data_IF_143822592342
#
_entry.id   IF_143822592342
#
_cell.length_a   1.000
_cell.length_b   1.000
_cell.length_c   1.000
_cell.angle_alpha   90.00
_cell.angle_beta   90.00
_cell.angle_gamma   90.00
#
_symmetry.space_group_name_H-M   'P 1'
#
loop_
_entity.id
_entity.type
_entity.pdbx_description
1 polymer ?
#
# COMPACT_ATOMS: atom_id res chain seq x y z
N UNK A 1 24.14 -33.40 -10.60
CA UNK A 1 23.28 -34.69 -11.45
C UNK A 1 22.23 -34.59 -10.54
N UNK A 2 21.36 -34.54 -10.53
CA UNK A 2 20.17 -34.83 -9.75
C UNK A 2 19.37 -35.94 -9.55
N UNK A 3 19.05 -36.97 -9.31
CA UNK A 3 18.66 -38.27 -9.03
C UNK A 3 17.17 -37.88 -9.69
N UNK A 4 16.55 -38.70 -10.70
CA UNK A 4 15.43 -38.30 -11.15
C UNK A 4 14.23 -39.24 -10.93
N UNK A 5 14.14 -38.98 -9.28
CA UNK A 5 13.04 -40.04 -9.13
C UNK A 5 11.97 -39.82 -9.75
N UNK A 6 11.44 -40.69 -10.15
CA UNK A 6 10.03 -40.98 -11.60
C UNK A 6 8.89 -40.04 -10.34
N UNK A 7 8.29 -39.07 -10.93
CA UNK A 7 6.78 -38.84 -10.58
C UNK A 7 5.69 -39.75 -10.09
N UNK A 8 6.01 -41.32 -10.64
CA UNK A 8 5.33 -42.27 -9.73
C UNK A 8 5.69 -42.62 -8.39
N UNK A 9 6.92 -42.66 -8.04
CA UNK A 9 7.74 -42.76 -6.36
C UNK A 9 7.36 -41.81 -5.74
N UNK A 10 7.47 -40.17 -6.68
CA UNK A 10 6.89 -38.93 -5.61
C UNK A 10 5.43 -38.99 -5.04
N UNK A 11 4.48 -39.58 -6.18
CA UNK A 11 3.38 -39.51 -5.97
C UNK A 11 3.07 -40.68 -4.85
N UNK A 12 3.85 -41.75 -4.83
CA UNK A 12 3.84 -42.75 -3.65
C UNK A 12 4.28 -42.58 -2.44
N UNK A 13 4.97 -41.83 -2.59
CA UNK A 13 5.66 -41.59 -0.99
C UNK A 13 4.67 -40.12 -0.52
N UNK A 14 4.19 -38.99 -1.41
CA UNK A 14 3.12 -37.90 -0.91
C UNK A 14 1.78 -38.96 -0.31
N UNK A 15 1.35 -39.33 -1.00
CA UNK A 15 0.16 -40.42 -0.70
C UNK A 15 0.16 -40.96 0.35
N UNK A 16 1.45 -41.94 0.93
CA UNK A 16 1.89 -42.53 2.11
C UNK A 16 2.01 -41.76 3.39
N UNK A 17 2.24 -40.73 3.15
CA UNK A 17 2.81 -39.53 3.86
C UNK A 17 1.50 -38.45 4.08
N UNK A 18 0.59 -38.52 3.63
CA UNK A 18 -0.99 -37.72 3.61
C UNK A 18 -1.90 -38.83 4.97
N UNK A 19 -2.02 -40.28 4.43
CA UNK A 19 -2.23 -41.44 4.95
C UNK A 19 -1.89 -41.49 6.49
N UNK A 20 -0.48 -41.25 6.53
CA UNK A 20 0.05 -41.50 7.80
C UNK A 20 -0.19 -40.07 8.93
N UNK A 21 -0.17 -38.93 8.04
CA UNK A 21 -0.63 -37.91 8.97
C UNK A 21 -2.37 -37.84 8.96
N UNK A 22 -3.00 -38.44 8.73
CA UNK A 22 -4.45 -38.40 8.79
C UNK A 22 -4.99 -36.55 7.17
N UNK A 23 -4.17 -36.90 6.20
CA UNK A 23 -4.30 -35.74 5.48
C UNK A 23 -5.43 -36.28 4.50
N UNK A 24 -6.43 -35.63 3.80
CA UNK A 24 -7.68 -35.89 2.61
C UNK A 24 -6.86 -35.85 1.15
N UNK A 25 -6.27 -36.19 0.64
CA UNK A 25 -6.38 -35.63 -0.46
C UNK A 25 -7.19 -34.94 -1.73
N UNK A 26 -7.54 -34.34 -2.06
CA UNK A 26 -8.51 -33.27 -2.69
C UNK A 26 -8.07 -33.40 -4.42
N UNK A 27 -6.34 -32.74 -4.34
CA UNK A 27 -6.24 -33.20 -5.64
C UNK A 27 -4.83 -33.48 -5.75
N UNK A 28 -4.09 -33.91 -7.04
CA UNK A 28 -2.77 -33.61 -7.30
C UNK A 28 -2.35 -32.58 -7.95
N UNK A 29 -1.43 -31.63 -8.60
CA UNK A 29 -0.96 -30.81 -9.40
C UNK A 29 0.65 -31.09 -9.97
N UNK A 30 0.98 -31.51 -11.35
CA UNK A 30 2.31 -32.11 -11.93
C UNK A 30 2.70 -30.81 -13.10
N UNK A 31 3.65 -30.72 -12.78
CA UNK A 31 3.88 -29.67 -13.83
C UNK A 31 5.29 -30.58 -14.24
N UNK A 32 5.43 -31.73 -15.14
CA UNK A 32 6.38 -31.77 -15.91
C UNK A 32 6.72 -30.98 -17.18
N UNK A 33 8.14 -31.40 -16.93
CA UNK A 33 8.83 -30.69 -17.96
C UNK A 33 9.18 -28.73 -17.45
N UNK A 34 8.64 -28.47 -16.20
CA UNK A 34 8.56 -26.94 -16.09
C UNK A 34 10.45 -26.23 -15.60
N UNK A 35 10.44 -25.36 -15.66
CA UNK A 35 11.35 -25.03 -14.75
C UNK A 35 10.80 -24.45 -13.31
N UNK A 36 11.35 -25.09 -12.36
CA UNK A 36 11.08 -24.34 -10.79
C UNK A 36 11.24 -23.24 -10.64
N UNK A 37 12.53 -22.53 -11.84
CA UNK A 37 12.34 -20.97 -11.42
C UNK A 37 11.70 -20.20 -11.60
N UNK A 38 10.30 -20.56 -12.37
CA UNK A 38 9.25 -19.82 -12.71
C UNK A 38 8.41 -20.26 -11.98
N UNK A 39 7.44 -19.19 -11.71
CA UNK A 39 5.77 -19.74 -11.03
C UNK A 39 4.72 -19.54 -12.22
N UNK A 40 5.03 -19.30 -13.24
CA UNK A 40 3.41 -19.36 -14.23
C UNK A 40 3.84 -21.01 -15.29
N UNK A 41 3.50 -21.85 -13.99
CA UNK A 41 3.00 -23.25 -14.23
C UNK A 41 1.23 -23.58 -14.38
N UNK A 42 1.55 -24.49 -15.19
CA UNK A 42 -0.53 -24.23 -15.53
C UNK A 42 -0.79 -25.09 -13.95
N UNK A 43 -0.06 -26.31 -14.00
CA UNK A 43 -0.99 -27.03 -12.32
C UNK A 43 -0.58 -25.92 -11.46
N UNK A 44 0.92 -25.48 -10.92
CA UNK A 44 0.78 -24.77 -9.95
C UNK A 44 0.04 -23.24 -10.10
N UNK A 45 -0.39 -22.89 -10.91
CA UNK A 45 -1.44 -21.73 -11.12
C UNK A 45 -3.40 -22.18 -10.49
N UNK A 46 -3.27 -23.29 -11.27
CA UNK A 46 -4.60 -24.12 -10.74
C UNK A 46 -4.14 -24.22 -9.40
N UNK A 47 -3.50 -24.69 -8.72
CA UNK A 47 -3.51 -24.76 -7.24
C UNK A 47 -3.32 -23.98 -6.48
N UNK A 48 -3.09 -22.45 -7.06
CA UNK A 48 -3.52 -21.22 -6.87
C UNK A 48 -4.54 -20.70 -6.14
N UNK A 49 -5.15 -21.08 -7.76
CA UNK A 49 -6.78 -20.72 -7.60
C UNK A 49 -7.49 -21.80 -7.14
N UNK A 50 -7.11 -22.87 -6.72
CA UNK A 50 -8.01 -23.98 -5.68
C UNK A 50 -7.62 -23.31 -4.41
N UNK A 51 -6.79 -22.85 -3.67
CA UNK A 51 -6.23 -22.22 -2.51
C UNK A 51 -6.92 -21.26 -2.70
N UNK A 52 -7.10 -19.81 -3.48
CA UNK A 52 -8.29 -19.05 -3.38
C UNK A 52 -9.44 -19.15 -3.03
N UNK A 53 -9.51 -20.36 -4.01
CA UNK A 53 -11.03 -20.92 -3.90
C UNK A 53 -11.55 -20.98 -2.70
N UNK A 54 -10.18 -21.58 -1.40
CA UNK A 54 -10.58 -22.22 -0.23
C UNK A 54 -11.25 -23.93 -0.22
N UNK A 55 -10.47 -24.43 -1.68
CA UNK A 55 -10.90 -25.84 -1.68
C UNK A 55 -9.07 -26.54 -1.24
N UNK A 56 -8.14 -26.24 -1.15
CA UNK A 56 -7.00 -26.48 0.14
C UNK A 56 -6.97 -25.61 0.42
N UNK A 57 -6.33 -26.32 2.18
CA UNK A 57 -5.40 -25.65 2.89
C UNK A 57 -4.53 -26.41 3.68
N UNK A 58 -3.69 -27.25 3.04
CA UNK A 58 -2.48 -27.67 3.03
C UNK A 58 -1.95 -28.62 1.61
N UNK A 59 -0.86 -27.94 1.24
CA UNK A 59 0.13 -28.42 0.08
C UNK A 59 1.28 -29.17 0.68
N UNK A 60 1.73 -30.57 -0.06
CA UNK A 60 2.46 -31.37 0.58
C UNK A 60 3.24 -31.42 -0.68
N UNK A 61 4.51 -31.26 -0.83
CA UNK A 61 5.96 -31.35 -1.56
C UNK A 61 6.66 -32.80 -1.13
N UNK A 62 7.17 -33.43 -2.17
CA UNK A 62 8.37 -34.42 -1.46
C UNK A 62 9.19 -33.38 -0.86
N UNK A 63 9.95 -32.36 -2.09
CA UNK A 63 10.92 -32.20 -1.20
C UNK A 63 11.06 -30.28 -1.52
N UNK A 64 11.48 -29.30 -1.10
CA UNK A 64 11.62 -27.69 -1.71
C UNK A 64 11.66 -27.56 -2.76
N UNK A 65 12.72 -28.65 -3.75
CA UNK A 65 13.00 -27.59 -5.06
C UNK A 65 11.48 -28.53 -5.79
N UNK A 66 10.40 -29.12 -5.35
CA UNK A 66 9.36 -29.00 -6.10
C UNK A 66 8.32 -27.88 -6.22
N UNK A 67 8.63 -27.19 -5.02
CA UNK A 67 7.43 -26.09 -5.00
C UNK A 67 8.62 -24.60 -5.76
N UNK A 68 9.54 -24.65 -5.54
CA UNK A 68 10.46 -23.83 -6.10
C UNK A 68 11.77 -23.75 -6.57
N UNK A 69 12.60 -22.86 -6.90
CA UNK A 69 13.79 -22.67 -6.67
C UNK A 69 14.20 -21.08 -6.99
N UNK A 70 13.33 -20.33 -7.03
CA UNK A 70 13.21 -19.20 -6.98
C UNK A 70 13.27 -18.71 -5.52
N UNK A 71 14.73 -18.40 -5.25
CA UNK A 71 14.13 -18.21 -3.56
C UNK A 71 13.07 -17.29 -2.77
N UNK A 72 13.07 -16.27 -3.71
CA UNK A 72 12.49 -15.03 -3.02
C UNK A 72 11.03 -15.54 -3.02
N UNK A 73 10.31 -15.99 -4.22
CA UNK A 73 9.26 -15.77 -4.43
C UNK A 73 8.86 -17.32 -3.28
N UNK A 74 9.52 -18.23 -3.50
CA UNK A 74 9.77 -18.95 -2.53
C UNK A 74 9.07 -18.65 -1.15
N UNK A 75 9.73 -18.22 -0.05
CA UNK A 75 10.03 -17.26 0.68
C UNK A 75 8.74 -16.41 1.13
N UNK A 76 8.45 -15.69 0.03
CA UNK A 76 6.65 -14.97 -0.63
C UNK A 76 5.46 -15.89 0.17
N UNK A 77 5.78 -17.34 -0.87
CA UNK A 77 4.59 -17.87 -0.93
C UNK A 77 4.72 -18.89 0.79
N UNK A 78 5.77 -18.89 1.38
CA UNK A 78 5.82 -19.63 2.55
C UNK A 78 5.20 -19.29 3.71
N UNK A 79 6.22 -17.62 3.59
CA UNK A 79 6.48 -16.98 5.02
C UNK A 79 4.82 -15.78 4.73
N UNK A 80 4.21 -15.50 3.78
CA UNK A 80 3.25 -14.72 3.56
C UNK A 80 1.88 -15.08 3.39
N UNK A 81 1.78 -15.48 2.24
CA UNK A 81 0.48 -15.90 0.93
C UNK A 81 -0.19 -16.99 1.94
N UNK A 82 0.31 -18.27 1.71
CA UNK A 82 0.15 -18.91 2.66
C UNK A 82 -0.69 -19.30 4.76
N UNK A 83 0.14 -18.51 5.05
CA UNK A 83 -0.19 -17.91 6.26
C UNK A 83 -1.57 -17.13 6.19
N UNK A 84 -1.59 -15.61 5.47
CA UNK A 84 -2.30 -15.00 5.25
C UNK A 84 -3.92 -16.27 4.59
N UNK A 85 -3.53 -16.78 3.85
CA UNK A 85 -4.59 -17.99 3.59
C UNK A 85 -4.99 -19.12 4.54
N UNK A 86 -4.53 -18.83 5.64
CA UNK A 86 -4.22 -20.40 6.46
C UNK A 86 -4.19 -22.03 5.72
N UNK A 87 -3.25 -21.78 5.23
CA UNK A 87 -2.17 -23.21 3.74
C UNK A 87 -1.24 -23.48 4.49
N UNK A 88 -1.38 -24.29 5.05
CA UNK A 88 -0.32 -25.17 5.88
C UNK A 88 0.73 -25.60 4.77
N UNK A 89 1.82 -25.71 4.45
CA UNK A 89 3.10 -26.14 3.86
C UNK A 89 3.67 -27.49 4.53
N UNK A 90 3.75 -28.50 3.77
CA UNK A 90 4.49 -29.73 4.28
C UNK A 90 5.57 -29.94 3.38
N UNK A 91 7.15 -29.83 3.27
CA UNK A 91 7.94 -30.46 2.92
C UNK A 91 8.57 -31.81 3.27
N UNK A 92 8.60 -33.07 2.59
CA UNK A 92 8.63 -34.30 3.09
C UNK A 92 10.01 -34.71 4.00
N UNK A 93 11.00 -34.60 2.48
CA UNK A 93 12.40 -35.10 2.59
C UNK A 93 13.02 -34.16 3.64
N UNK A 94 12.87 -32.79 3.87
CA UNK A 94 13.48 -32.06 4.89
C UNK A 94 12.31 -31.95 6.05
N UNK A 95 11.47 -32.90 6.21
CA UNK A 95 10.40 -32.91 7.21
C UNK A 95 10.28 -31.47 7.76
N UNK A 96 10.25 -30.53 7.31
CA UNK A 96 9.41 -28.97 7.36
C UNK A 96 7.88 -28.85 6.80
N UNK A 97 7.48 -28.05 7.95
CA UNK A 97 5.74 -28.34 8.50
C UNK A 97 5.92 -26.53 9.32
N UNK A 98 5.42 -25.59 8.22
CA UNK A 98 4.85 -24.23 8.19
C UNK A 98 4.17 -24.14 9.56
N UNK A 99 3.32 -25.51 10.32
CA UNK A 99 2.72 -25.33 11.06
C UNK A 99 3.55 -25.28 12.58
N UNK A 100 4.79 -26.21 12.50
CA UNK A 100 5.39 -26.52 13.38
C UNK A 100 6.81 -25.35 13.69
N UNK A 101 6.76 -24.14 12.76
CA UNK A 101 7.53 -23.25 12.42
C UNK A 101 8.53 -23.13 11.73
N UNK A 102 8.66 -22.44 10.90
CA UNK A 102 9.72 -22.54 9.84
C UNK A 102 11.27 -22.08 10.85
N UNK A 103 11.81 -22.84 10.56
CA UNK A 103 13.15 -23.07 11.61
C UNK A 103 14.18 -22.07 10.31
N UNK A 104 14.43 -22.14 9.39
CA UNK A 104 15.52 -21.40 8.88
C UNK A 104 14.94 -20.70 7.42
N UNK A 105 14.05 -20.10 7.71
CA UNK A 105 13.69 -19.06 6.28
C UNK A 105 13.67 -17.69 6.38
N UNK A 106 14.17 -16.92 7.50
CA UNK A 106 14.11 -15.98 8.02
C UNK A 106 14.53 -14.70 7.26
N UNK A 107 15.07 -14.80 6.51
CA UNK A 107 16.18 -13.23 5.98
C UNK A 107 15.25 -12.57 5.05
N UNK A 108 13.95 -12.43 5.01
CA UNK A 108 13.22 -11.41 3.43
C UNK A 108 11.90 -11.24 4.47
N UNK A 109 11.34 -10.97 5.57
CA UNK A 109 10.38 -10.96 6.13
C UNK A 109 10.21 -9.16 5.79
N UNK A 110 11.26 -8.37 6.61
CA UNK A 110 11.90 -7.40 6.49
C UNK A 110 11.46 -6.49 5.24
N UNK A 111 12.19 -7.14 3.91
CA UNK A 111 11.89 -6.99 2.13
C UNK A 111 10.72 -6.99 1.95
N UNK A 112 10.04 -7.89 2.27
CA UNK A 112 8.49 -8.05 1.92
C UNK A 112 7.73 -6.65 2.64
N UNK A 113 7.66 -6.55 3.54
CA UNK A 113 7.13 -5.17 4.22
C UNK A 113 7.48 -4.35 3.76
N UNK A 114 8.28 -3.88 3.55
CA UNK A 114 9.41 -2.78 2.63
C UNK A 114 8.99 -2.59 1.29
N UNK A 115 8.95 -3.61 0.60
CA UNK A 115 8.39 -3.82 -0.92
C UNK A 115 6.64 -3.56 -0.50
N UNK A 116 6.21 -4.04 -0.05
CA UNK A 116 4.48 -3.47 0.23
C UNK A 116 4.59 -2.57 0.20
N UNK A 117 5.00 -1.54 1.50
CA UNK A 117 4.91 -0.52 1.76
C UNK A 117 4.94 0.79 0.55
N UNK A 118 6.02 0.39 0.16
CA UNK A 118 6.08 0.80 -1.20
C UNK A 118 5.26 0.96 -2.66
N UNK A 119 4.66 -0.11 -2.90
CA UNK A 119 3.86 -0.60 -3.71
C UNK A 119 2.70 -0.01 -3.18
N UNK A 120 1.77 -0.09 -2.23
CA UNK A 120 0.79 1.08 -1.52
C UNK A 120 1.12 2.15 -2.18
N UNK A 121 2.26 2.82 -1.66
CA UNK A 121 2.26 4.13 -1.68
C UNK A 121 2.51 4.86 -3.04
N UNK A 122 2.59 3.71 -3.80
CA UNK A 122 3.02 4.03 -5.05
C UNK A 122 1.49 3.85 -6.12
N UNK A 123 0.48 3.18 -5.61
CA UNK A 123 -0.67 3.05 -6.06
C UNK A 123 -1.82 4.03 -5.60
N UNK A 124 -1.63 4.55 -4.43
CA UNK A 124 -2.02 5.52 -3.59
C UNK A 124 -1.71 6.79 -4.52
N UNK A 125 -0.50 6.98 -4.49
CA UNK A 125 -0.32 8.47 -5.19
C UNK A 125 -0.68 8.15 -7.11
N UNK A 126 -0.77 7.32 -7.44
CA UNK A 126 -1.23 6.74 -8.56
C UNK A 126 -3.00 7.54 -8.82
N UNK A 127 -3.75 6.68 -7.84
CA UNK A 127 -5.13 6.98 -7.77
C UNK A 127 -5.05 8.74 -7.86
N UNK A 128 -4.17 9.13 -6.94
CA UNK A 128 -4.12 10.76 -6.19
C UNK A 128 -3.95 11.23 -8.15
N UNK A 129 -3.15 11.12 -8.73
CA UNK A 129 -2.72 11.48 -9.54
C UNK A 129 -3.81 11.69 -10.68
N UNK A 130 -4.15 10.28 -11.21
CA UNK A 130 -5.47 10.53 -11.63
C UNK A 130 -6.44 11.23 -11.32
N UNK A 131 -6.97 11.52 -10.58
CA UNK A 131 -8.13 12.15 -9.58
C UNK A 131 -8.24 13.59 -9.84
N UNK A 132 -6.86 13.99 -9.45
CA UNK A 132 -6.27 15.01 -10.01
C UNK A 132 -6.11 15.43 -11.57
N UNK A 133 -5.93 15.37 -12.06
CA UNK A 133 -6.11 15.31 -13.87
C UNK A 133 -7.59 15.29 -14.33
N UNK A 134 -8.00 14.77 -13.42
CA UNK A 134 -9.45 14.79 -13.81
C UNK A 134 -10.40 16.30 -13.20
N UNK A 135 -9.72 17.64 -12.11
CA UNK A 135 -10.13 18.20 -11.44
C UNK A 135 -10.62 18.22 -10.54
N UNK A 136 -10.55 17.05 -9.90
CA UNK A 136 -10.23 16.38 -8.44
C UNK A 136 -9.83 16.88 -7.52
N UNK A 137 -9.90 17.87 -6.55
CA UNK A 137 -9.23 18.06 -5.11
C UNK A 137 -9.70 17.29 -4.04
N UNK A 138 -8.46 16.18 -3.70
CA UNK A 138 -9.04 15.43 -2.59
C UNK A 138 -8.07 16.26 -1.31
N UNK A 139 -8.70 16.33 -0.32
CA UNK A 139 -8.40 17.20 0.79
C UNK A 139 -9.28 17.04 1.86
N UNK A 140 -9.01 17.78 3.07
CA UNK A 140 -10.04 17.52 4.21
C UNK A 140 -10.60 19.14 3.82
N UNK A 141 -9.61 20.16 3.84
CA UNK A 141 -10.11 21.60 3.43
C UNK A 141 -9.53 22.02 1.75
N UNK A 142 -10.36 23.01 1.87
CA UNK A 142 -10.04 23.50 0.45
C UNK A 142 -8.47 24.52 0.48
N UNK A 143 -7.68 24.71 -0.52
CA UNK A 143 -7.05 25.81 -0.96
C UNK A 143 -7.28 27.06 -0.24
N UNK A 144 -6.55 27.87 0.15
CA UNK A 144 -7.42 29.70 0.13
C UNK A 144 -7.15 29.83 -1.39
N UNK A 145 -8.23 30.96 -1.53
CA UNK A 145 -8.77 31.36 -2.62
C UNK A 145 -9.76 30.38 -3.14
N UNK A 146 -10.40 29.32 -2.66
CA UNK A 146 -11.04 28.15 -3.23
C UNK A 146 -12.19 27.51 -2.46
N UNK A 147 -13.28 26.93 -2.85
CA UNK A 147 -14.17 26.45 -1.52
C UNK A 147 -14.41 25.16 -2.14
N UNK A 148 -14.51 24.17 -1.31
CA UNK A 148 -15.57 22.95 -2.03
C UNK A 148 -16.94 23.32 -2.52
N UNK A 149 -16.94 22.34 -3.34
CA UNK A 149 -18.42 22.48 -4.12
C UNK A 149 -19.22 21.64 -3.23
N UNK A 150 -20.47 22.48 -3.01
CA UNK A 150 -21.85 22.28 -2.18
C UNK A 150 -22.41 20.53 -2.22
N UNK A 151 -22.03 20.38 -3.87
CA UNK A 151 -22.96 19.28 -4.21
C UNK A 151 -22.16 18.25 -4.72
N UNK A 152 -20.80 18.60 -5.39
CA UNK A 152 -20.17 17.57 -6.34
C UNK A 152 -18.91 17.21 -5.83
N UNK A 153 -19.02 16.59 -4.80
CA UNK A 153 -17.98 15.93 -4.12
C UNK A 153 -16.60 16.13 -4.47
N UNK A 154 -15.84 16.54 -3.97
CA UNK A 154 -14.01 17.10 -4.41
C UNK A 154 -13.53 17.96 -5.55
N UNK A 155 -15.13 18.85 -5.87
CA UNK A 155 -14.97 19.41 -7.21
C UNK A 155 -14.38 21.19 -6.36
N UNK A 156 -13.82 21.96 -6.45
CA UNK A 156 -13.47 22.82 -6.34
C UNK A 156 -14.17 24.02 -7.08
N UNK A 157 -14.54 24.80 -6.36
CA UNK A 157 -14.98 26.59 -7.07
C UNK A 157 -14.30 27.51 -6.38
N UNK A 158 -14.41 28.69 -7.10
CA UNK A 158 -13.69 30.42 -6.82
C UNK A 158 -14.14 30.55 -5.24
N UNK A 159 -13.45 30.80 -4.23
CA UNK A 159 -13.99 31.59 -3.18
C UNK A 159 -13.95 33.15 -3.43
N UNK A 160 -15.20 33.54 -3.27
CA UNK A 160 -14.89 35.18 -4.11
C UNK A 160 -14.34 36.04 -2.75
N UNK A 161 -14.59 35.71 -1.74
CA UNK A 161 -14.41 36.06 -0.36
C UNK A 161 -12.84 36.39 -0.18
N UNK A 162 -12.25 35.34 -0.72
CA UNK A 162 -10.88 34.96 -0.17
C UNK A 162 -9.57 34.64 -1.48
N UNK A 163 -10.29 35.51 -2.86
CA UNK A 163 -9.53 34.95 -4.03
C UNK A 163 -8.29 36.11 -4.03
N UNK A 164 -8.70 37.36 -3.77
CA UNK A 164 -7.62 38.55 -3.90
C UNK A 164 -6.89 38.08 -2.80
N UNK A 165 -6.89 37.29 -2.10
CA UNK A 165 -5.66 36.97 -1.20
C UNK A 165 -4.40 36.37 -1.86
N UNK A 166 -5.14 35.22 -2.61
CA UNK A 166 -4.29 34.52 -3.90
C UNK A 166 -3.55 35.67 -4.68
N UNK A 167 -4.87 36.06 -5.45
CA UNK A 167 -3.76 37.28 -6.33
C UNK A 167 -3.21 38.30 -5.98
N UNK A 168 -3.29 38.60 -4.62
CA UNK A 168 -2.36 39.72 -3.96
C UNK A 168 -0.79 38.68 -3.96
N UNK A 169 -1.21 37.87 -3.82
CA UNK A 169 0.50 37.04 -3.29
C UNK A 169 1.04 36.94 -4.78
N UNK A 170 0.21 36.43 -5.50
CA UNK A 170 1.17 35.95 -7.12
C UNK A 170 1.29 37.46 -7.62
N UNK A 171 0.33 38.47 -7.59
CA UNK A 171 0.82 40.01 -7.76
C UNK A 171 2.03 40.43 -7.35
N UNK A 172 2.28 40.25 -5.99
CA UNK A 172 3.60 40.11 -5.21
C UNK A 172 5.12 39.74 -5.54
N UNK A 173 4.68 38.29 -5.60
CA UNK A 173 5.90 37.46 -6.22
C UNK A 173 6.16 37.55 -7.93
N UNK A 174 5.06 38.01 -8.49
CA UNK A 174 5.51 38.97 -9.72
C UNK A 174 6.17 39.89 -9.71
N UNK A 175 6.00 40.86 -9.19
CA UNK A 175 7.31 41.72 -8.79
C UNK A 175 8.41 41.41 -8.49
N UNK A 176 8.47 40.47 -8.51
CA UNK A 176 10.06 39.73 -7.84
C UNK A 176 10.05 39.85 -6.27
N UNK A 177 9.03 39.53 -5.76
CA UNK A 177 9.16 39.54 -3.97
C UNK A 177 9.57 38.04 -3.53
N UNK A 178 10.45 38.25 -3.26
CA UNK A 178 10.34 36.69 -1.98
C UNK A 178 9.51 36.30 -0.98
N UNK A 179 9.55 35.04 -0.71
CA UNK A 179 7.90 34.62 -0.25
C UNK A 179 8.42 35.01 1.60
N UNK A 180 9.47 35.06 2.10
CA UNK A 180 9.50 36.04 3.53
C UNK A 180 9.22 37.32 3.25
N UNK A 181 9.35 38.70 2.33
CA UNK A 181 9.23 39.29 1.97
C UNK A 181 7.39 39.64 1.85
N UNK A 182 6.89 38.78 1.37
CA UNK A 182 5.04 38.57 1.28
C UNK A 182 4.82 38.22 2.25
N UNK A 183 5.19 37.46 3.37
CA UNK A 183 4.76 36.76 4.35
C UNK A 183 4.63 38.01 5.81
N UNK A 184 5.96 38.98 5.49
CA UNK A 184 6.20 40.48 6.46
C UNK A 184 4.64 41.16 5.87
N UNK A 185 4.86 41.36 4.64
CA UNK A 185 3.80 42.28 4.03
C UNK A 185 2.45 41.84 4.54
N UNK A 186 1.70 40.37 4.85
CA UNK A 186 0.78 39.97 4.74
C UNK A 186 0.17 40.29 6.18
N UNK A 187 1.45 40.04 7.36
CA UNK A 187 1.15 40.38 8.34
C UNK A 187 0.96 41.27 8.74
N UNK A 188 1.80 42.55 8.60
CA UNK A 188 1.95 43.67 8.69
C UNK A 188 0.25 44.60 8.23
N UNK A 189 0.13 44.32 7.36
CA UNK A 189 -1.80 44.32 6.67
C UNK A 189 -2.64 43.84 7.63
N UNK A 190 -2.36 42.79 8.61
CA UNK A 190 -3.29 42.11 9.09
C UNK A 190 -4.47 41.22 8.33
N UNK A 191 -3.72 40.56 7.37
CA UNK A 191 -4.31 39.51 6.10
C UNK A 191 -4.80 38.09 6.76
N UNK A 192 -6.15 37.95 7.17
CA UNK A 192 -6.40 36.46 7.77
C UNK A 192 -6.02 35.34 7.53
N UNK A 193 -5.18 34.71 8.12
CA UNK A 193 -4.50 33.42 7.81
C UNK A 193 -5.64 32.12 7.21
N UNK A 194 -5.56 31.33 6.54
CA UNK A 194 -6.24 30.30 5.80
C UNK A 194 -7.04 29.43 7.09
N UNK A 195 -6.38 29.12 7.79
CA UNK A 195 -6.64 28.19 9.11
C UNK A 195 -7.42 29.24 10.07
N UNK A 196 -7.20 30.39 10.23
CA UNK A 196 -8.09 31.13 10.79
C UNK A 196 -9.88 32.06 9.94
N UNK A 197 -9.35 31.55 8.81
CA UNK A 197 -10.52 31.72 8.07
C UNK A 197 -11.28 30.51 8.05
N UNK A 198 -10.76 29.20 7.75
CA UNK A 198 -11.49 28.07 8.39
C UNK A 198 -11.98 27.71 10.03
N UNK A 199 -11.24 28.20 10.76
CA UNK A 199 -12.13 28.70 12.30
C UNK A 199 -13.39 29.27 11.80
N UNK A 200 -13.18 30.48 11.91
CA UNK A 200 -14.52 31.89 11.77
C UNK A 200 -15.44 30.70 10.55
N UNK A 201 -15.59 30.20 9.65
CA UNK A 201 -16.41 29.55 8.90
C UNK A 201 -17.03 28.48 9.26
N UNK A 202 -16.33 27.42 9.75
CA UNK A 202 -16.55 25.92 10.05
C UNK A 202 -16.21 25.34 11.51
N UNK A 203 -15.47 26.67 12.70
CA UNK A 203 -15.19 25.78 13.70
C UNK A 203 -13.94 24.78 13.22
N UNK A 204 -13.42 24.77 11.99
CA UNK A 204 -12.17 23.76 12.00
C UNK A 204 -11.13 24.56 12.48
N UNK A 205 -9.80 24.01 13.07
CA UNK A 205 -9.07 24.60 13.81
C UNK A 205 -9.34 24.96 15.15
N UNK A 206 -10.38 24.82 15.95
CA UNK A 206 -10.46 25.39 17.16
C UNK A 206 -9.58 25.37 18.24
N UNK A 207 -9.01 23.98 18.49
CA UNK A 207 -8.14 24.05 19.20
C UNK A 207 -6.73 24.54 19.02
N UNK A 208 -6.51 25.68 18.12
CA UNK A 208 -5.79 26.37 17.87
C UNK A 208 -6.07 27.62 17.83
N UNK A 209 -7.45 28.29 17.58
CA UNK A 209 -7.64 29.62 17.34
C UNK A 209 -8.96 30.18 18.53
N UNK A 210 -9.12 29.45 19.22
CA UNK A 210 -10.40 29.30 20.24
C UNK A 210 -9.64 30.12 21.65
N UNK A 211 -9.80 31.15 21.87
CA UNK A 211 -9.13 31.72 23.09
C UNK A 211 -7.59 32.24 22.75
N UNK A 212 -7.22 32.26 21.69
CA UNK A 212 -5.72 32.69 21.20
C UNK A 212 -6.06 34.08 21.25
N UNK A 213 -4.76 34.77 21.15
CA UNK A 213 -4.08 36.60 21.09
C UNK A 213 -4.94 36.46 19.29
N UNK A 214 -5.32 37.85 19.40
CA UNK A 214 -5.82 38.01 18.03
C UNK A 214 -4.48 37.87 17.06
N UNK A 215 -3.40 38.32 17.47
CA UNK A 215 -2.26 38.31 16.68
C UNK A 215 -2.09 36.96 15.74
N UNK A 216 -2.30 36.03 16.52
CA UNK A 216 -2.58 34.96 15.94
C UNK A 216 -3.25 34.09 14.29
N UNK A 217 -4.32 35.00 14.50
CA UNK A 217 -5.37 35.35 13.33
C UNK A 217 -4.64 35.60 12.15
N UNK A 218 -3.34 36.72 12.16
CA UNK A 218 -2.59 36.73 11.24
C UNK A 218 -0.87 36.19 11.02
N UNK A 219 -0.60 35.34 11.93
CA UNK A 219 0.57 35.02 11.96
C UNK A 219 0.95 34.19 10.66
N UNK A 220 1.61 34.46 9.24
CA UNK A 220 1.48 33.82 8.49
C UNK A 220 2.87 33.63 8.59
N UNK A 221 2.76 32.05 8.23
CA UNK A 221 4.38 31.63 7.61
C UNK A 221 4.69 31.22 6.34
N UNK A 222 5.79 31.21 5.99
CA UNK A 222 6.50 31.10 4.73
C UNK A 222 6.07 29.82 3.74
N UNK A 223 5.65 29.06 5.01
CA UNK A 223 5.40 27.46 3.93
C UNK A 223 3.70 27.85 3.76
N UNK A 224 3.09 28.90 4.30
CA UNK A 224 1.83 28.77 3.74
C UNK A 224 1.51 29.92 2.70
N UNK A 225 2.94 30.77 2.49
CA UNK A 225 3.00 31.52 1.01
C UNK A 225 3.59 30.85 0.21
N UNK A 226 4.08 29.89 0.42
CA UNK A 226 4.28 28.92 -1.11
C UNK A 226 3.62 27.83 -0.96
N UNK A 227 2.56 27.49 -0.79
CA UNK A 227 1.43 26.02 -0.76
C UNK A 227 0.61 26.53 -1.89
#
# INVERSE_FOLDING_TARGET
>A
YGDSVSIETQRTILQQYAKEQGLHVVGEYVDDGWSGTNFERPDFQRMMDDVEAGKVNCIVTKDLSRFGREHVMMDYYLEFLFPEKRVRYIAVAENEDTEKGLSDFVPFKNLFNEWFAKDTSRKVKAAFKAKFATGQRIGAYAPIGYRKHPEIKNKLIIDEETRWIVEKIFDLAFHGRGAASITSILIAEKVPTPGFINFQRDGTFANIYAGAPEEKSYAWTIAQVKS
#
